data_IF_540696232611
#
_entry.id   IF_540696232611
#
_cell.length_a   1.000
_cell.length_b   1.000
_cell.length_c   1.000
_cell.angle_alpha   90.00
_cell.angle_beta   90.00
_cell.angle_gamma   90.00
#
_symmetry.space_group_name_H-M   'P 1'
#
loop_
_entity.id
_entity.type
_entity.pdbx_description
1 polymer ?
#
# COMPACT_ATOMS: atom_id res chain seq x y z
N UNK A 1 35.90 -20.42 -19.80
CA UNK A 1 35.63 -19.42 -18.84
C UNK A 1 34.73 -19.92 -18.07
N UNK A 2 35.08 -20.64 -16.91
CA UNK A 2 34.32 -21.49 -15.42
C UNK A 2 33.45 -20.01 -15.09
N UNK A 3 32.08 -19.95 -15.10
CA UNK A 3 31.82 -19.09 -14.27
C UNK A 3 31.45 -19.74 -13.20
N UNK A 4 31.96 -19.78 -12.06
CA UNK A 4 32.14 -20.42 -11.12
C UNK A 4 30.93 -19.74 -10.07
N UNK A 5 29.65 -20.69 -9.45
CA UNK A 5 28.31 -20.94 -8.97
C UNK A 5 29.14 -20.60 -7.46
N UNK A 6 29.49 -19.48 -6.86
CA UNK A 6 29.46 -19.06 -5.45
C UNK A 6 29.01 -17.69 -4.66
N UNK A 7 28.06 -17.83 -3.49
CA UNK A 7 27.47 -17.18 -3.18
C UNK A 7 25.89 -16.72 -3.45
N UNK A 8 24.74 -17.53 -4.12
CA UNK A 8 23.58 -17.71 -3.83
C UNK A 8 22.88 -17.93 -2.69
N UNK A 9 22.57 -17.05 -1.48
CA UNK A 9 21.49 -17.61 -0.39
C UNK A 9 22.38 -18.04 1.03
N UNK A 10 23.63 -17.27 0.69
CA UNK A 10 24.13 -17.82 2.59
C UNK A 10 23.81 -16.68 3.84
N UNK A 11 23.80 -16.96 4.79
CA UNK A 11 23.10 -16.17 5.74
C UNK A 11 24.32 -15.41 5.87
N UNK A 12 24.01 -13.42 6.50
CA UNK A 12 24.95 -13.14 6.16
C UNK A 12 25.88 -12.97 7.31
N UNK A 13 25.71 -13.55 8.56
CA UNK A 13 26.51 -14.03 9.37
C UNK A 13 28.04 -14.89 9.04
N UNK A 14 27.49 -15.91 7.68
CA UNK A 14 28.94 -16.44 7.61
C UNK A 14 29.71 -15.45 6.03
N UNK A 15 28.71 -14.61 5.88
CA UNK A 15 29.64 -13.62 4.79
C UNK A 15 30.76 -12.06 5.29
N UNK A 16 30.83 -12.23 6.68
CA UNK A 16 31.01 -11.28 7.24
C UNK A 16 33.14 -11.32 6.96
N UNK A 17 33.77 -12.48 6.87
CA UNK A 17 35.01 -13.04 6.78
C UNK A 17 35.17 -12.88 5.01
N UNK A 18 33.76 -12.50 4.19
CA UNK A 18 34.13 -12.92 2.68
C UNK A 18 34.17 -11.04 2.18
N UNK A 19 33.56 -10.63 3.16
CA UNK A 19 33.38 -8.74 2.91
C UNK A 19 34.78 -8.22 3.15
N UNK A 20 35.22 -8.48 4.02
CA UNK A 20 36.64 -7.65 4.92
C UNK A 20 37.47 -8.45 3.83
N UNK A 21 37.64 -9.02 2.76
CA UNK A 21 38.55 -9.72 2.30
C UNK A 21 38.90 -9.53 1.49
N UNK A 22 38.19 -8.54 0.06
CA UNK A 22 38.76 -7.96 -1.18
C UNK A 22 37.62 -7.03 -1.96
N UNK A 23 36.16 -6.62 -1.66
CA UNK A 23 35.54 -5.38 -2.11
C UNK A 23 35.54 -4.53 -1.83
N UNK A 24 35.38 -3.32 -2.50
CA UNK A 24 34.79 -1.60 -2.94
C UNK A 24 33.04 -2.58 -3.08
N UNK A 25 32.66 -2.49 -2.33
CA UNK A 25 31.44 -2.31 -1.95
C UNK A 25 30.72 -0.74 -2.57
N UNK A 26 29.60 -0.93 -3.87
CA UNK A 26 29.50 0.70 -4.11
C UNK A 26 28.29 0.67 -3.63
N UNK A 27 27.84 1.61 -2.85
CA UNK A 27 26.78 1.81 -2.21
C UNK A 27 25.79 2.36 -2.41
N UNK A 28 26.36 2.92 -4.14
CA UNK A 28 25.76 3.74 -4.89
C UNK A 28 25.06 2.80 -5.98
N UNK A 29 25.15 1.43 -5.91
CA UNK A 29 24.23 0.45 -6.55
C UNK A 29 24.11 -0.66 -5.67
N UNK A 30 23.22 -0.24 -4.64
CA UNK A 30 22.27 -0.92 -3.77
C UNK A 30 20.79 -1.34 -4.58
N UNK A 31 20.92 -2.53 -5.11
CA UNK A 31 19.43 -2.55 -5.78
C UNK A 31 18.21 -2.78 -4.35
N UNK A 32 17.10 -2.38 -4.87
CA UNK A 32 16.09 -2.92 -3.83
C UNK A 32 15.11 -3.53 -4.53
N UNK A 33 14.67 -4.48 -3.60
CA UNK A 33 13.27 -5.32 -3.74
C UNK A 33 12.32 -5.09 -3.05
N UNK A 34 11.20 -4.95 -4.00
CA UNK A 34 10.09 -4.62 -2.97
C UNK A 34 9.33 -5.33 -3.70
N UNK A 35 8.42 -6.70 -2.55
CA UNK A 35 7.42 -7.70 -3.09
C UNK A 35 5.97 -7.19 -2.63
N UNK A 36 5.13 -6.55 -3.09
CA UNK A 36 4.14 -6.64 -2.57
C UNK A 36 3.40 -7.54 -2.66
N UNK A 37 2.36 -7.80 -1.76
CA UNK A 37 1.13 -9.25 -1.97
C UNK A 37 -0.01 -8.34 -1.50
N UNK A 38 -0.71 -8.70 -1.78
CA UNK A 38 -2.28 -8.51 -1.40
C UNK A 38 -3.13 -9.62 -1.13
N UNK A 39 -4.10 -9.56 0.18
CA UNK A 39 -4.90 -11.21 1.12
C UNK A 39 -6.34 -10.24 0.84
N UNK A 40 -7.14 -10.82 0.21
CA UNK A 40 -8.11 -10.02 0.80
C UNK A 40 -8.97 -11.34 2.20
N UNK A 41 -9.36 -10.53 2.94
CA UNK A 41 -9.53 -11.00 3.86
C UNK A 41 -11.19 -10.89 4.74
N UNK A 42 -11.63 -11.88 5.38
CA UNK A 42 -12.68 -11.45 6.67
C UNK A 42 -12.85 -10.11 7.23
N UNK A 43 -13.37 -9.12 6.92
CA UNK A 43 -13.73 -7.91 8.01
C UNK A 43 -14.70 -7.88 9.16
N UNK A 44 -13.78 -7.98 10.27
CA UNK A 44 -14.46 -8.00 11.82
C UNK A 44 -14.76 -6.39 12.02
N UNK A 45 -13.93 -5.56 11.65
CA UNK A 45 -14.09 -4.67 12.15
C UNK A 45 -15.73 -3.22 12.10
N UNK A 46 -15.78 -2.16 11.98
CA UNK A 46 -16.19 -1.01 11.42
C UNK A 46 -16.19 -0.25 10.72
N UNK A 47 -16.80 -0.10 9.11
CA UNK A 47 -16.55 0.46 8.04
C UNK A 47 -16.85 -0.42 6.72
N UNK A 48 -16.45 0.53 5.75
CA UNK A 48 -16.83 -0.09 4.30
C UNK A 48 -15.66 -1.01 4.41
N UNK A 49 -14.02 -1.08 4.32
CA UNK A 49 -12.86 -1.68 4.11
C UNK A 49 -12.18 -1.34 4.74
N UNK A 50 -10.60 -1.99 4.75
CA UNK A 50 -9.57 -1.87 5.22
C UNK A 50 -8.58 -2.35 4.36
N UNK A 51 -6.90 -1.91 4.37
CA UNK A 51 -5.86 -2.09 3.99
C UNK A 51 -5.10 -1.88 5.29
N UNK A 52 -4.59 -3.44 5.51
CA UNK A 52 -3.28 -3.15 7.20
C UNK A 52 -2.00 -3.76 5.99
N UNK A 53 -0.86 -3.07 5.93
CA UNK A 53 0.47 -3.25 5.32
C UNK A 53 0.81 -3.97 6.79
N UNK A 54 1.59 -4.91 6.28
CA UNK A 54 3.06 -5.88 6.79
C UNK A 54 4.21 -5.68 6.54
N UNK A 55 5.26 -5.66 7.19
CA UNK A 55 6.31 -5.53 6.65
C UNK A 55 7.29 -6.31 7.12
N UNK A 56 8.03 -6.81 6.08
CA UNK A 56 9.53 -7.66 6.71
C UNK A 56 10.55 -6.82 6.25
N UNK A 57 11.44 -6.81 6.80
CA UNK A 57 12.96 -6.09 6.30
C UNK A 57 13.90 -7.34 6.40
N UNK A 58 14.66 -7.60 5.31
CA UNK A 58 15.21 -8.87 5.26
C UNK A 58 16.58 -8.14 5.46
N UNK A 59 18.08 -9.25 6.06
CA UNK A 59 19.17 -9.10 5.89
C UNK A 59 19.27 -8.53 4.54
N UNK A 60 20.29 -7.94 4.20
CA UNK A 60 20.90 -7.60 2.70
C UNK A 60 21.49 -8.79 2.47
N UNK A 61 21.20 -9.20 1.10
CA UNK A 61 21.52 -10.15 0.42
C UNK A 61 22.87 -9.46 -0.73
N UNK A 62 23.84 -10.19 -1.04
CA UNK A 62 24.66 -9.54 -1.56
C UNK A 62 25.33 -10.58 -2.80
N UNK A 63 24.97 -10.35 -3.83
CA UNK A 63 25.79 -10.56 -4.98
C UNK A 63 26.73 -10.35 -5.54
N UNK A 64 27.52 -10.93 -6.56
CA UNK A 64 28.64 -11.19 -7.53
C UNK A 64 28.72 -10.04 -8.81
N UNK A 65 28.82 -8.93 -9.09
CA UNK A 65 28.67 -8.54 -10.65
C UNK A 65 30.03 -7.95 -10.29
N UNK A 66 30.57 -8.61 -11.82
CA UNK A 66 31.49 -7.79 -12.18
C UNK A 66 33.08 -7.70 -11.53
N UNK A 67 32.58 -8.78 -10.56
CA UNK A 67 34.11 -9.10 -9.43
C UNK A 67 33.67 -8.07 -8.24
N UNK A 68 32.89 -7.22 -8.04
CA UNK A 68 32.63 -6.27 -7.47
C UNK A 68 31.24 -6.66 -5.87
N UNK A 69 31.38 -6.79 -5.01
CA UNK A 69 30.28 -7.00 -3.91
C UNK A 69 29.06 -6.24 -4.00
N UNK A 70 27.64 -6.59 -4.39
CA UNK A 70 26.92 -5.46 -4.80
C UNK A 70 25.86 -6.08 -3.25
N UNK A 71 25.62 -5.19 -2.74
CA UNK A 71 24.60 -5.51 -1.12
C UNK A 71 23.01 -5.08 -2.17
N UNK A 72 22.05 -6.00 -1.80
CA UNK A 72 20.78 -6.03 -2.21
C UNK A 72 19.52 -5.75 -0.93
N UNK A 73 19.24 -4.66 -1.07
CA UNK A 73 18.08 -4.65 -0.18
C UNK A 73 16.55 -4.94 -0.02
N UNK A 74 16.59 -6.11 0.83
CA UNK A 74 14.85 -6.76 0.32
C UNK A 74 14.06 -6.68 1.08
N UNK A 75 12.64 -6.15 0.79
CA UNK A 75 11.53 -5.70 1.67
C UNK A 75 10.41 -6.71 0.80
N UNK A 76 9.77 -7.53 2.04
CA UNK A 76 8.94 -7.86 1.40
C UNK A 76 7.47 -7.27 2.32
N UNK A 77 6.64 -6.31 1.53
CA UNK A 77 5.70 -5.73 2.28
C UNK A 77 3.89 -6.71 1.51
N UNK A 78 3.88 -7.02 2.69
CA UNK A 78 1.80 -7.82 2.36
C UNK A 78 1.02 -6.71 2.81
N UNK A 79 -0.63 -7.27 1.95
CA UNK A 79 -1.14 -6.26 2.40
C UNK A 79 -1.99 -7.25 3.16
N UNK A 80 -3.27 -6.90 3.95
CA UNK A 80 -4.85 -7.65 4.04
C UNK A 80 -5.82 -6.74 3.91
N UNK A 81 -6.64 -6.80 2.78
CA UNK A 81 -7.02 -6.08 2.19
C UNK A 81 -8.68 -6.67 2.83
N UNK A 82 -9.52 -5.73 3.83
CA UNK A 82 -10.60 -6.43 4.24
C UNK A 82 -11.83 -5.89 3.94
N UNK A 83 -12.84 -6.33 3.48
CA UNK A 83 -14.24 -5.52 2.87
C UNK A 83 -15.27 -6.17 3.88
N UNK A 84 -16.25 -5.40 4.10
CA UNK A 84 -17.37 -5.40 4.72
C UNK A 84 -19.07 -4.60 4.02
N UNK A 85 -19.49 -5.71 3.94
CA UNK A 85 -21.35 -5.54 3.94
C UNK A 85 -21.69 -4.60 4.92
N UNK A 86 -21.95 -3.32 5.08
CA UNK A 86 -22.07 -2.39 6.21
C UNK A 86 -23.86 -3.36 6.44
N UNK A 87 -23.95 -3.16 7.77
CA UNK A 87 -25.59 -3.95 7.89
C UNK A 87 -26.64 -3.10 7.86
N UNK A 88 -27.73 -3.64 7.52
CA UNK A 88 -28.60 -2.51 6.53
C UNK A 88 -28.60 -1.77 5.00
N UNK A 89 -27.05 -1.94 4.61
CA UNK A 89 -27.07 -1.08 3.88
C UNK A 89 -26.92 -2.31 2.22
N UNK A 90 -27.41 -1.85 1.38
CA UNK A 90 -27.75 -2.34 -0.40
C UNK A 90 -26.12 -2.17 -0.94
N UNK A 91 -25.91 -3.54 -1.30
CA UNK A 91 -24.37 -3.28 -2.10
C UNK A 91 -25.63 -3.32 -3.90
N UNK A 92 -24.87 -1.90 -4.45
CA UNK A 92 -24.88 -1.56 -5.72
C UNK A 92 -23.81 -1.97 -6.35
N UNK A 93 -23.72 -3.26 -6.69
CA UNK A 93 -22.34 -3.45 -7.82
C UNK A 93 -22.78 -2.88 -9.61
N UNK A 94 -23.83 -2.45 -10.11
CA UNK A 94 -23.70 -1.70 -10.91
C UNK A 94 -25.43 -1.41 -10.76
N UNK A 95 -25.52 -0.27 -12.17
CA UNK A 95 -26.90 0.16 -12.18
C UNK A 95 -27.99 -0.77 -12.83
N UNK A 96 -27.94 -1.61 -12.82
CA UNK A 96 -29.01 -3.48 -13.02
C UNK A 96 -29.34 -3.80 -11.73
N UNK A 97 -28.32 -3.44 -10.89
CA UNK A 97 -28.46 -4.38 -9.03
C UNK A 97 -29.79 -4.11 -9.03
N UNK A 98 -30.29 -5.59 -8.56
CA UNK A 98 -32.25 -6.01 -8.34
C UNK A 98 -32.40 -5.16 -7.05
N UNK A 99 -31.40 -4.94 -6.06
CA UNK A 99 -31.74 -3.71 -5.25
C UNK A 99 -32.12 -2.30 -5.22
N UNK A 100 -32.18 -2.06 -6.72
CA UNK A 100 -32.38 -0.85 -7.36
C UNK A 100 -34.24 -1.13 -8.17
N UNK A 101 -34.87 0.14 -7.41
CA UNK A 101 -36.33 0.19 -8.01
C UNK A 101 -37.09 1.48 -8.22
N UNK A 102 -37.82 1.92 -8.40
CA UNK A 102 -38.80 3.69 -8.78
C UNK A 102 -38.40 4.04 -7.18
N UNK A 103 -38.67 3.45 -6.33
CA UNK A 103 -38.94 3.82 -4.72
C UNK A 103 -37.52 4.62 -4.17
N UNK A 104 -36.44 3.89 -4.73
CA UNK A 104 -35.36 4.08 -3.62
C UNK A 104 -34.33 4.81 -5.01
N UNK A 105 -34.46 4.45 -6.05
CA UNK A 105 -33.09 4.94 -7.04
C UNK A 105 -32.53 5.72 -6.53
N UNK A 106 -33.36 7.37 -6.41
CA UNK A 106 -33.03 8.77 -6.15
C UNK A 106 -31.89 8.39 -4.89
N UNK A 107 -32.34 7.89 -3.94
CA UNK A 107 -31.33 7.44 -2.78
C UNK A 107 -29.94 7.50 -2.96
N UNK A 108 -29.81 6.08 -3.65
CA UNK A 108 -28.96 5.17 -4.24
C UNK A 108 -28.10 6.19 -5.34
N UNK A 109 -28.46 6.98 -6.18
CA UNK A 109 -27.76 8.14 -6.68
C UNK A 109 -27.37 9.13 -5.74
N UNK A 110 -28.15 9.43 -5.04
CA UNK A 110 -27.79 10.28 -3.71
C UNK A 110 -26.90 10.02 -3.12
N UNK A 111 -26.48 9.17 -3.12
CA UNK A 111 -25.00 7.98 -1.74
C UNK A 111 -24.50 7.62 -2.54
N UNK A 112 -24.18 7.48 -3.78
CA UNK A 112 -22.93 7.11 -4.67
C UNK A 112 -22.70 7.92 -5.38
N UNK A 113 -23.11 9.69 -5.34
CA UNK A 113 -22.54 10.50 -6.42
C UNK A 113 -21.33 11.27 -5.24
N UNK A 114 -20.49 11.00 -5.82
CA UNK A 114 -19.36 11.77 -5.06
C UNK A 114 -19.13 13.14 -4.89
N UNK A 115 -19.30 13.81 -3.69
CA UNK A 115 -18.59 15.34 -3.57
C UNK A 115 -17.43 15.59 -4.30
N UNK A 116 -16.83 16.93 -3.64
CA UNK A 116 -15.63 17.79 -4.20
C UNK A 116 -14.25 17.05 -4.17
N UNK A 117 -14.37 16.32 -3.39
CA UNK A 117 -13.39 15.31 -2.78
C UNK A 117 -12.87 14.09 -3.26
N UNK A 118 -14.43 13.51 -3.96
CA UNK A 118 -14.46 12.31 -4.17
C UNK A 118 -15.25 11.33 -3.48
N UNK A 119 -15.83 11.90 -1.96
CA UNK A 119 -16.20 10.90 -1.53
C UNK A 119 -17.77 10.73 -1.65
N UNK A 120 -18.31 9.85 -1.58
CA UNK A 120 -19.60 8.97 -1.94
C UNK A 120 -20.13 8.79 -0.76
N UNK A 121 -21.12 9.57 0.18
CA UNK A 121 -22.06 9.43 1.37
C UNK A 121 -22.00 7.65 1.95
N UNK A 122 -22.35 6.91 0.57
CA UNK A 122 -22.68 5.80 1.33
C UNK A 122 -24.28 5.34 2.21
N UNK A 123 -25.38 6.29 2.66
CA UNK A 123 -25.50 6.10 3.87
C UNK A 123 -26.75 5.00 3.49
N UNK A 124 -27.06 4.59 2.82
CA UNK A 124 -28.47 3.79 2.90
C UNK A 124 -27.60 2.35 1.43
N UNK A 125 -27.35 3.15 0.58
CA UNK A 125 -26.77 2.59 -0.86
C UNK A 125 -25.36 2.32 -0.68
N UNK A 126 -24.09 1.34 -1.39
CA UNK A 126 -23.05 1.58 -1.39
C UNK A 126 -22.60 0.60 -2.35
N UNK A 127 -21.56 0.37 -2.96
CA UNK A 127 -20.74 -0.27 -3.64
C UNK A 127 -19.49 -0.92 -3.04
N UNK A 128 -19.87 -2.42 -3.61
CA UNK A 128 -18.36 -3.15 -2.60
C UNK A 128 -17.12 -3.42 -3.47
N UNK A 129 -17.34 -3.32 -5.53
CA UNK A 129 -16.67 -3.28 -5.68
C UNK A 129 -16.00 -1.65 -6.10
N UNK A 130 -16.63 -0.25 -5.92
CA UNK A 130 -15.78 0.70 -5.56
C UNK A 130 -14.85 0.76 -4.31
N UNK A 131 -15.44 0.01 -3.14
CA UNK A 131 -14.65 0.54 -1.89
C UNK A 131 -13.82 -1.19 -2.09
N UNK A 132 -13.64 -1.86 -2.53
CA UNK A 132 -12.81 -2.47 -3.43
C UNK A 132 -11.52 -2.25 -4.00
N UNK A 133 -11.84 -1.23 -5.36
CA UNK A 133 -10.82 -0.62 -5.80
C UNK A 133 -10.20 0.30 -4.82
N UNK A 134 -11.18 1.27 -3.64
CA UNK A 134 -10.39 2.23 -2.93
C UNK A 134 -9.51 1.11 -1.80
N UNK A 135 -9.79 0.55 -1.71
CA UNK A 135 -8.36 -0.58 -0.62
C UNK A 135 -7.30 -1.17 -1.11
N UNK A 136 -7.53 -1.25 -2.88
CA UNK A 136 -6.59 -1.33 -3.76
C UNK A 136 -5.78 -0.11 -3.85
N UNK A 137 -5.77 1.24 -4.18
CA UNK A 137 -5.63 2.01 -4.44
C UNK A 137 -4.56 2.29 -3.58
N UNK A 138 -5.18 2.10 -1.60
CA UNK A 138 -3.60 2.22 -0.62
C UNK A 138 -2.74 0.74 -0.70
N UNK A 139 -2.66 -0.03 -1.17
CA UNK A 139 -1.83 -1.13 -1.39
C UNK A 139 -0.61 -0.16 -2.49
N UNK A 140 -1.28 0.44 -3.65
CA UNK A 140 0.08 0.64 -4.57
C UNK A 140 0.32 2.22 -4.16
N UNK A 141 -0.20 3.12 -2.97
CA UNK A 141 0.08 4.67 -2.53
C UNK A 141 0.64 4.03 -1.59
N UNK A 142 1.15 2.74 -0.57
CA UNK A 142 1.36 2.26 -0.02
C UNK A 142 2.82 1.61 -0.19
N UNK A 143 3.03 1.40 -1.07
CA UNK A 143 3.91 0.43 -2.17
C UNK A 143 5.42 1.39 -2.45
N UNK A 144 4.44 2.25 -3.50
CA UNK A 144 5.22 3.74 -3.79
C UNK A 144 5.80 4.36 -2.87
N UNK A 145 5.72 4.54 -1.85
CA UNK A 145 6.04 5.54 -0.49
C UNK A 145 6.99 4.55 0.39
N UNK A 146 6.91 3.24 0.47
CA UNK A 146 7.40 2.80 1.26
C UNK A 146 9.02 2.61 -0.21
N UNK A 147 8.69 2.57 -1.58
CA UNK A 147 9.56 2.52 -2.33
C UNK A 147 10.59 4.00 -1.94
N UNK A 148 9.78 4.99 -2.02
CA UNK A 148 10.79 5.78 -1.86
C UNK A 148 11.39 6.08 -0.50
N UNK A 149 10.54 6.08 1.13
CA UNK A 149 11.67 5.54 2.05
C UNK A 149 12.87 4.29 1.69
N UNK A 150 13.00 3.75 1.39
CA UNK A 150 13.94 2.93 0.82
C UNK A 150 15.00 3.26 0.01
N UNK A 151 14.40 4.67 -0.54
CA UNK A 151 15.58 4.67 -1.66
C UNK A 151 16.77 6.17 -1.08
N UNK A 152 15.46 6.81 -0.11
CA UNK A 152 15.94 8.10 0.63
C UNK A 152 16.84 7.36 1.78
N UNK A 153 16.88 6.60 1.98
CA UNK A 153 17.42 5.71 2.67
C UNK A 153 19.28 5.17 1.96
N UNK A 154 19.15 4.83 1.12
CA UNK A 154 20.32 4.28 0.22
C UNK A 154 20.82 5.45 -0.51
N UNK A 155 20.31 6.33 -0.87
CA UNK A 155 20.74 7.74 -1.31
C UNK A 155 21.69 8.59 0.00
N UNK A 156 21.28 7.96 0.84
CA UNK A 156 22.08 8.60 2.22
C UNK A 156 23.34 7.90 2.63
N UNK A 157 23.16 6.90 2.68
CA UNK A 157 24.02 5.77 2.33
C UNK A 157 25.10 5.96 1.34
N UNK A 158 24.69 6.49 0.21
CA UNK A 158 25.65 6.88 -0.69
C UNK A 158 26.44 7.80 -1.29
N UNK A 159 26.24 8.74 -0.24
CA UNK A 159 26.79 10.23 -0.05
C UNK A 159 28.02 10.22 1.49
N UNK A 160 28.18 8.68 1.92
CA UNK A 160 29.09 8.86 2.86
C UNK A 160 30.33 8.15 2.41
N UNK A 161 31.58 8.78 3.05
CA UNK A 161 32.81 7.98 2.64
C UNK A 161 33.02 7.10 3.47
N UNK A 162 32.57 5.91 3.02
CA UNK A 162 32.78 5.07 4.24
C UNK A 162 33.97 4.15 3.52
N UNK A 163 34.66 3.54 5.43
CA UNK A 163 35.98 2.93 4.75
C UNK A 163 35.66 1.41 4.65
N UNK A 164 36.33 0.44 4.29
CA UNK A 164 35.64 -1.16 3.80
C UNK A 164 35.37 -1.65 4.82
N UNK A 165 36.37 -1.46 5.93
CA UNK A 165 35.79 -1.91 7.17
C UNK A 165 34.78 -1.75 7.75
N UNK A 166 34.34 -1.03 7.56
CA UNK A 166 33.11 0.06 8.25
C UNK A 166 31.81 -0.11 7.91
N UNK A 167 31.34 -0.66 6.25
CA UNK A 167 30.89 -0.90 5.08
C UNK A 167 29.78 -2.15 5.71
N UNK A 168 29.86 -2.96 6.75
CA UNK A 168 29.39 -3.93 7.37
C UNK A 168 28.31 -3.42 8.01
N UNK A 169 29.05 -2.44 8.94
CA UNK A 169 27.94 -1.71 10.40
C UNK A 169 27.00 -0.81 9.74
N UNK A 170 27.84 -0.34 8.48
CA UNK A 170 26.63 0.60 7.61
C UNK A 170 25.78 0.11 7.28
N UNK A 171 25.88 -1.03 6.53
CA UNK A 171 24.64 -2.12 6.07
C UNK A 171 23.64 -2.19 6.58
N UNK A 172 24.19 -2.85 8.00
CA UNK A 172 23.45 -3.17 9.32
C UNK A 172 22.12 -2.06 10.00
N UNK A 173 23.22 -0.88 10.23
CA UNK A 173 22.20 0.49 10.48
C UNK A 173 21.78 0.96 9.67
N UNK A 174 21.46 0.83 8.56
CA UNK A 174 20.67 1.26 7.40
C UNK A 174 19.24 0.31 7.17
N UNK A 175 19.88 -1.44 7.29
CA UNK A 175 18.57 -2.05 7.81
C UNK A 175 17.41 -1.70 8.65
N UNK A 176 18.18 -1.71 9.59
CA UNK A 176 17.61 -0.95 10.82
C UNK A 176 16.75 0.21 10.83
N UNK A 177 17.19 1.53 10.06
CA UNK A 177 17.05 2.56 9.75
C UNK A 177 15.43 2.60 8.66
N UNK A 178 15.85 1.73 7.84
CA UNK A 178 14.85 1.25 6.77
C UNK A 178 13.55 0.45 7.95
N UNK A 179 14.03 -0.26 8.59
CA UNK A 179 12.84 -0.56 9.56
C UNK A 179 11.99 -0.14 10.40
N UNK A 180 13.19 1.22 10.75
CA UNK A 180 12.55 1.89 11.83
C UNK A 180 11.65 3.10 10.79
N UNK A 181 12.03 3.40 9.73
CA UNK A 181 10.90 4.15 8.57
C UNK A 181 10.01 3.54 7.88
N UNK A 182 9.87 2.43 8.00
CA UNK A 182 8.61 2.02 7.46
C UNK A 182 7.89 1.71 8.17
N UNK A 183 7.73 1.04 9.34
CA UNK A 183 7.26 0.61 10.47
C UNK A 183 6.42 2.08 11.04
N UNK A 184 7.76 3.19 11.39
CA UNK A 184 6.80 4.74 11.58
C UNK A 184 6.06 5.01 10.33
N UNK A 185 5.94 4.76 9.02
CA UNK A 185 5.11 5.41 8.17
C UNK A 185 4.06 4.56 8.22
N UNK A 186 3.89 3.08 8.14
CA UNK A 186 3.01 2.15 7.93
C UNK A 186 1.88 2.28 9.31
N UNK A 187 2.67 2.58 10.49
CA UNK A 187 1.83 2.36 11.90
C UNK A 187 0.99 4.33 12.14
N UNK A 188 1.56 4.93 11.21
CA UNK A 188 1.12 6.31 10.99
C UNK A 188 0.03 6.32 10.27
N UNK A 189 -0.06 5.15 8.79
CA UNK A 189 -1.20 4.79 7.92
C UNK A 189 -2.10 4.38 8.85
N UNK A 190 -1.96 3.32 8.84
CA UNK A 190 -2.60 2.09 9.82
C UNK A 190 -3.48 2.18 11.33
N UNK A 191 -3.31 3.59 11.46
CA UNK A 191 -3.87 4.02 12.50
C UNK A 191 -4.99 4.32 12.23
N UNK A 192 -6.51 3.44 12.42
CA UNK A 192 -7.77 3.74 12.31
C UNK A 192 -8.33 3.53 14.13
N UNK A 193 -7.96 4.70 14.96
CA UNK A 193 -8.90 5.08 16.26
C UNK A 193 -9.93 4.29 15.78
N UNK A 194 -10.63 3.23 16.87
CA UNK A 194 -12.32 3.02 16.24
C UNK A 194 -13.12 3.93 16.75
N UNK A 195 -13.20 4.94 16.86
CA UNK A 195 -13.98 6.10 16.93
C UNK A 195 -13.72 7.12 15.22
N UNK A 196 -12.27 6.59 14.76
CA UNK A 196 -12.69 6.82 12.93
C UNK A 196 -13.22 6.48 12.33
N UNK A 197 -13.48 5.09 12.82
CA UNK A 197 -14.04 4.16 11.42
C UNK A 197 -16.15 4.11 11.76
N UNK A 198 -16.35 4.93 12.92
CA UNK A 198 -17.85 5.37 13.18
C UNK A 198 -18.32 6.10 12.29
N UNK A 199 -19.31 5.16 11.32
CA UNK A 199 -20.63 5.74 10.87
C UNK A 199 -20.57 7.61 10.55
N UNK A 200 -20.65 7.86 11.87
CA UNK A 200 -20.81 9.11 12.43
C UNK A 200 -19.56 10.07 12.79
N UNK A 201 -18.29 9.21 11.94
CA UNK A 201 -16.79 10.25 12.39
C UNK A 201 -17.05 11.49 11.13
N UNK A 202 -16.54 12.35 11.66
CA UNK A 202 -16.20 13.82 10.80
C UNK A 202 -14.87 13.29 9.62
N UNK A 203 -16.26 13.70 8.67
CA UNK A 203 -15.43 13.04 7.38
C UNK A 203 -14.19 13.79 7.23
N UNK A 204 -14.30 14.69 7.39
CA UNK A 204 -12.91 15.65 7.30
C UNK A 204 -11.93 15.56 7.82
N UNK A 205 -11.85 15.11 9.04
CA UNK A 205 -10.14 14.16 9.75
C UNK A 205 -10.04 12.70 9.43
N UNK A 206 -11.03 12.32 8.33
CA UNK A 206 -11.36 10.79 7.87
C UNK A 206 -9.90 11.47 6.41
N UNK A 207 -11.28 12.28 5.47
CA UNK A 207 -9.92 12.66 3.91
C UNK A 207 -9.19 13.49 4.41
N UNK A 208 -8.66 13.98 5.22
CA UNK A 208 -7.42 15.05 5.64
C UNK A 208 -6.14 13.70 5.93
N UNK A 209 -6.13 12.40 5.64
CA UNK A 209 -5.30 11.61 5.73
C UNK A 209 -4.51 11.43 4.61
N UNK A 210 -3.47 11.47 4.94
CA UNK A 210 -2.39 10.87 3.50
C UNK A 210 -2.78 9.64 2.75
N UNK A 211 -3.24 10.15 1.67
CA UNK A 211 -3.12 9.01 0.58
C UNK A 211 -5.06 9.03 0.83
N UNK A 212 -5.62 9.07 1.49
CA UNK A 212 -7.40 8.89 1.73
C UNK A 212 -8.06 10.10 0.45
N UNK A 213 -7.75 11.12 0.58
CA UNK A 213 -7.86 12.17 -0.81
C UNK A 213 -7.62 11.83 -2.18
N UNK A 214 -6.74 11.07 -2.02
CA UNK A 214 -5.81 10.20 -3.53
C UNK A 214 -7.20 9.35 -3.78
N UNK A 215 -6.78 8.07 -2.84
CA UNK A 215 -7.58 6.99 -3.32
C UNK A 215 -9.17 7.69 -3.25
N UNK A 216 -10.05 8.41 -2.95
CA UNK A 216 -10.83 8.68 -3.57
C UNK A 216 -11.45 9.72 -4.54
N UNK A 217 -10.28 10.52 -4.95
CA UNK A 217 -9.74 10.85 -6.19
C UNK A 217 -10.02 10.12 -7.37
N UNK A 218 -8.74 8.72 -7.12
CA UNK A 218 -8.93 7.70 -7.98
C UNK A 218 -10.55 6.83 -8.17
N UNK A 219 -10.86 7.30 -7.34
CA UNK A 219 -12.38 6.19 -7.40
C UNK A 219 -13.51 7.06 -7.69
N UNK A 220 -13.36 8.38 -8.07
CA UNK A 220 -14.68 9.43 -8.47
C UNK A 220 -14.88 9.18 -9.72
N UNK A 221 -14.52 8.81 -10.69
CA UNK A 221 -14.89 8.58 -11.91
C UNK A 221 -15.98 7.27 -12.37
N UNK A 222 -15.55 6.27 -11.77
CA UNK A 222 -16.51 5.06 -11.67
C UNK A 222 -17.95 5.42 -10.34
N UNK A 223 -17.59 6.19 -8.96
CA UNK A 223 -18.88 6.64 -8.57
C UNK A 223 -19.56 7.30 -9.14
N UNK A 224 -19.01 8.69 -9.83
CA UNK A 224 -19.81 9.25 -10.56
C UNK A 224 -20.64 8.32 -12.08
N UNK A 225 -19.80 7.80 -12.64
CA UNK A 225 -20.35 6.97 -13.78
C UNK A 225 -21.44 5.78 -13.12
N UNK A 226 -21.37 5.31 -12.48
CA UNK A 226 -22.47 4.14 -10.86
C UNK A 226 -23.15 5.27 -10.57
N UNK A 227 -23.26 6.30 -10.39
CA UNK A 227 -24.29 7.10 -9.80
C UNK A 227 -25.33 7.67 -11.57
N UNK A 228 -24.66 8.42 -12.44
CA UNK A 228 -25.23 8.27 -13.73
C UNK A 228 -25.87 6.99 -14.29
N UNK A 229 -25.31 6.08 -14.24
CA UNK A 229 -26.01 5.17 -15.05
C UNK A 229 -26.97 4.45 -14.34
N UNK A 230 -27.42 4.82 -12.85
CA UNK A 230 -28.60 4.33 -11.96
C UNK A 230 -29.88 5.85 -12.62
N UNK A 231 -29.16 6.77 -12.79
CA UNK A 231 -30.03 8.18 -13.06
C UNK A 231 -30.96 7.65 -14.52
N UNK A 232 -29.89 7.12 -15.64
CA UNK A 232 -30.67 7.28 -16.72
C UNK A 232 -30.90 5.51 -17.12
N UNK A 233 -31.13 4.38 -16.30
CA UNK A 233 -31.75 3.57 -16.17
C UNK A 233 -33.24 3.76 -15.84
N UNK A 234 -33.39 5.01 -14.49
CA UNK A 234 -34.61 5.12 -14.33
C UNK A 234 -35.19 6.55 -14.58
N UNK A 235 -34.63 7.23 -15.54
CA UNK A 235 -35.18 8.50 -16.51
C UNK A 235 -35.61 8.06 -17.47
N UNK A 236 -35.36 6.74 -18.09
CA UNK A 236 -36.39 6.44 -19.32
C UNK A 236 -37.27 5.47 -18.91
N UNK A 237 -37.81 5.31 -17.69
CA UNK A 237 -39.25 5.14 -17.67
C UNK A 237 -40.35 5.54 -17.74
N UNK A 238 -40.66 5.72 -19.44
CA UNK A 238 -42.28 6.37 -19.88
C UNK A 238 -42.82 4.55 -19.65
#
# INVERSE_FOLDING_TARGET
MDVKAGLVGKPFAQQEAALALNSTVDPSKITKNINPSAKEVAHGGSGYGYCVPFVKVHPFETEKVGGKVQPNAHVDVSFQVGLKVPEGKVDVASAQSTGLNPKNYAQAVSDLTPDGAGYAPRTRFYSQALTRRHEYFHVSDYVSAGEGIVQRAIDALGKKDIAPEAMYGELKALQEQIRGDLIEYYAGAGRRTASECREDADVSAYTARPGEARAFGDGRPEYQALADGITARFAGGR
#
